data_IF_035427100130
#
_entry.id   IF_035427100130
#
_cell.length_a   1.000
_cell.length_b   1.000
_cell.length_c   1.000
_cell.angle_alpha   90.00
_cell.angle_beta   90.00
_cell.angle_gamma   90.00
#
_symmetry.space_group_name_H-M   'P 1'
#
loop_
_entity.id
_entity.type
_entity.pdbx_description
1 polymer ?
#
# COMPACT_ATOMS: atom_id res chain seq x y z
N UNK A 1 -61.25 23.40 -0.74
CA UNK A 1 -61.18 21.67 0.61
C UNK A 1 -60.59 20.72 -0.15
N UNK A 2 -60.92 20.32 -1.06
CA UNK A 2 -60.17 19.03 -1.33
C UNK A 2 -58.93 18.50 -1.21
N UNK A 3 -58.09 19.37 -1.84
CA UNK A 3 -56.91 19.80 -2.15
C UNK A 3 -55.80 19.29 -0.45
N UNK A 4 -56.64 20.44 0.71
CA UNK A 4 -56.54 20.08 1.92
C UNK A 4 -57.07 19.22 2.92
N UNK A 5 -57.82 18.37 2.68
CA UNK A 5 -57.98 16.64 2.91
C UNK A 5 -56.79 15.91 2.36
N UNK A 6 -56.71 16.05 1.02
CA UNK A 6 -55.54 15.04 0.53
C UNK A 6 -54.16 15.70 0.69
N UNK A 7 -53.66 16.99 1.30
CA UNK A 7 -52.67 17.06 1.85
C UNK A 7 -52.83 16.75 3.25
N UNK A 8 -53.64 16.48 3.96
CA UNK A 8 -53.95 15.77 5.38
C UNK A 8 -53.49 14.28 5.23
N UNK A 9 -53.83 13.75 4.37
CA UNK A 9 -54.23 12.93 4.30
C UNK A 9 -52.76 12.17 3.75
N UNK A 10 -51.91 12.51 2.56
CA UNK A 10 -50.56 12.15 2.54
C UNK A 10 -49.64 12.77 4.17
N UNK A 11 -49.63 13.62 4.61
CA UNK A 11 -49.28 14.01 5.74
C UNK A 11 -49.57 13.23 6.77
N UNK A 12 -50.26 12.52 6.81
CA UNK A 12 -50.60 11.34 8.06
C UNK A 12 -50.09 10.25 8.07
N UNK A 13 -49.01 10.10 8.80
CA UNK A 13 -48.39 8.74 8.91
C UNK A 13 -49.18 7.84 9.38
N UNK A 14 -49.08 6.49 8.49
CA UNK A 14 -49.81 5.37 8.39
C UNK A 14 -48.99 4.33 9.46
N UNK A 15 -49.81 4.10 10.40
CA UNK A 15 -48.89 3.41 11.41
C UNK A 15 -49.58 1.68 11.17
N UNK A 16 -50.59 1.14 10.40
CA UNK A 16 -50.66 0.41 10.41
C UNK A 16 -50.18 -0.95 9.04
N UNK A 17 -49.24 -0.29 9.21
CA UNK A 17 -47.76 -1.18 7.81
C UNK A 17 -47.78 -2.22 7.97
N UNK A 18 -48.17 -3.46 7.09
CA UNK A 18 -48.05 -4.40 7.30
C UNK A 18 -46.68 -5.49 7.15
N UNK A 19 -45.93 -4.64 8.00
CA UNK A 19 -44.37 -5.48 8.33
C UNK A 19 -44.51 -7.09 8.44
N UNK A 20 -43.55 -7.50 7.89
CA UNK A 20 -43.27 -8.75 8.10
C UNK A 20 -41.79 -9.26 8.98
N UNK A 21 -41.19 -8.48 9.17
CA UNK A 21 -40.10 -8.17 10.51
C UNK A 21 -40.60 -7.67 11.89
N UNK A 22 -40.18 -8.36 12.79
CA UNK A 22 -40.50 -8.04 14.24
C UNK A 22 -39.30 -7.14 14.58
N UNK A 23 -39.66 -6.13 16.29
CA UNK A 23 -38.61 -5.62 16.05
C UNK A 23 -37.62 -6.28 17.02
N UNK A 24 -38.02 -7.21 17.38
CA UNK A 24 -36.63 -8.41 17.58
C UNK A 24 -35.39 -8.72 16.07
N UNK A 25 -35.68 -8.90 15.12
CA UNK A 25 -35.42 -9.03 13.79
C UNK A 25 -34.42 -7.96 13.53
N UNK A 26 -34.81 -6.38 14.17
CA UNK A 26 -33.93 -5.55 13.54
C UNK A 26 -33.22 -5.45 15.10
N UNK A 27 -32.17 -5.99 15.78
CA UNK A 27 -31.37 -5.65 16.57
C UNK A 27 -30.20 -5.74 15.23
N UNK A 28 -29.09 -5.07 15.38
CA UNK A 28 -27.79 -4.68 15.21
C UNK A 28 -27.06 -5.19 15.93
N UNK A 29 -26.18 -6.06 15.36
CA UNK A 29 -25.33 -7.20 15.98
C UNK A 29 -24.04 -6.79 15.72
N UNK A 30 -23.99 -5.56 14.86
CA UNK A 30 -22.60 -5.38 14.38
C UNK A 30 -22.40 -5.06 12.41
N UNK A 31 -21.27 -5.22 12.18
CA UNK A 31 -21.06 -4.74 10.60
C UNK A 31 -20.53 -6.31 10.32
N UNK A 32 -21.43 -6.41 8.86
CA UNK A 32 -21.27 -8.05 8.50
C UNK A 32 -20.02 -8.05 7.52
N UNK A 33 -19.35 -9.13 7.86
CA UNK A 33 -18.92 -9.83 6.03
C UNK A 33 -18.68 -9.29 5.03
N UNK A 34 -20.74 -9.23 4.88
CA UNK A 34 -21.11 -8.95 3.15
C UNK A 34 -21.02 -7.03 3.14
N UNK A 35 -20.88 -6.17 4.35
CA UNK A 35 -20.92 -5.08 4.27
C UNK A 35 -19.11 -4.74 4.33
N UNK A 36 -18.42 -5.26 4.42
CA UNK A 36 -17.02 -4.73 4.08
C UNK A 36 -16.59 -5.49 2.75
N UNK A 37 -17.46 -6.29 2.07
CA UNK A 37 -17.33 -6.33 0.28
C UNK A 37 -17.70 -5.30 -0.41
N UNK A 38 -19.30 -4.53 0.36
CA UNK A 38 -19.87 -3.65 -0.27
C UNK A 38 -19.29 -2.51 -0.65
N UNK A 39 -18.41 -2.30 0.82
CA UNK A 39 -17.36 -1.28 1.07
C UNK A 39 -15.86 -0.94 0.29
N UNK A 40 -15.71 -2.17 -0.19
CA UNK A 40 -14.38 -2.48 -1.36
C UNK A 40 -15.70 -2.56 -2.91
N UNK A 41 -16.47 -2.88 -3.07
CA UNK A 41 -16.96 -2.25 -4.66
C UNK A 41 -16.94 -0.91 -4.35
N UNK A 42 -17.67 -0.27 -3.16
CA UNK A 42 -17.89 1.19 -3.87
C UNK A 42 -16.86 2.18 -3.24
N UNK A 43 -15.63 1.22 -3.02
CA UNK A 43 -14.56 2.29 -3.02
C UNK A 43 -14.46 3.27 -1.50
N UNK A 44 -15.36 2.76 -0.85
CA UNK A 44 -15.29 3.23 0.86
C UNK A 44 -14.42 2.91 2.16
N UNK A 45 -12.88 3.11 1.55
CA UNK A 45 -11.67 2.59 2.12
C UNK A 45 -11.89 3.64 3.63
N UNK A 46 -12.53 4.47 3.91
CA UNK A 46 -12.83 5.44 5.25
C UNK A 46 -13.56 4.49 6.06
N UNK A 47 -14.73 4.12 5.68
CA UNK A 47 -15.42 3.06 5.96
C UNK A 47 -14.61 2.01 6.70
N UNK A 48 -13.99 1.18 5.60
CA UNK A 48 -13.52 -0.23 6.20
C UNK A 48 -12.44 0.14 6.78
N UNK A 49 -11.46 1.16 7.21
CA UNK A 49 -10.77 1.58 8.42
C UNK A 49 -11.71 1.56 9.46
N UNK A 50 -13.00 1.65 9.73
CA UNK A 50 -13.81 1.69 10.67
C UNK A 50 -14.55 0.75 11.06
N UNK A 51 -14.30 -0.29 10.25
CA UNK A 51 -15.00 -1.66 10.86
C UNK A 51 -14.11 -2.18 11.89
N UNK A 52 -14.91 -3.04 13.21
CA UNK A 52 -13.74 -3.91 13.83
C UNK A 52 -12.96 -4.74 13.02
N UNK A 53 -11.73 -4.68 13.06
CA UNK A 53 -10.62 -5.34 12.89
C UNK A 53 -11.56 -6.85 13.36
N UNK A 54 -11.06 -7.87 12.27
CA UNK A 54 -10.92 -9.03 12.84
C UNK A 54 -9.56 -8.84 13.69
N UNK A 55 -9.66 -9.99 14.72
CA UNK A 55 -9.16 -10.42 16.06
C UNK A 55 -7.66 -10.69 15.38
N UNK A 56 -6.55 -9.84 15.39
CA UNK A 56 -5.09 -10.21 15.03
C UNK A 56 -5.02 -11.94 14.77
N UNK A 57 -5.00 -11.98 13.75
CA UNK A 57 -4.20 -13.64 13.63
C UNK A 57 -2.81 -13.20 13.88
N UNK A 58 -2.11 -13.26 14.65
CA UNK A 58 -0.65 -12.69 14.41
C UNK A 58 -0.10 -13.92 13.38
N UNK A 59 0.36 -13.49 12.37
CA UNK A 59 0.89 -14.00 11.28
C UNK A 59 2.65 -13.61 11.64
N UNK A 60 2.98 -13.85 12.94
CA UNK A 60 4.46 -13.84 12.86
C UNK A 60 5.00 -14.69 11.70
N UNK A 61 6.14 -13.66 11.13
CA UNK A 61 6.95 -14.54 9.79
C UNK A 61 8.09 -14.58 11.03
N UNK A 62 8.97 -15.88 10.94
CA UNK A 62 10.08 -15.40 10.97
C UNK A 62 11.08 -14.77 10.00
N UNK A 63 12.10 -13.98 11.06
CA UNK A 63 13.07 -13.20 10.29
C UNK A 63 14.33 -13.06 11.25
N UNK A 64 15.22 -12.49 10.97
CA UNK A 64 16.95 -11.83 11.50
C UNK A 64 17.11 -10.64 11.43
N UNK A 65 17.44 -10.23 12.50
CA UNK A 65 17.74 -8.73 12.44
C UNK A 65 19.14 -8.73 12.32
N UNK A 66 19.58 -7.68 10.60
CA UNK A 66 20.95 -7.91 10.34
C UNK A 66 22.11 -7.15 11.39
N UNK A 67 23.20 -8.25 11.03
CA UNK A 67 23.99 -8.13 11.96
C UNK A 67 25.12 -7.63 11.22
N UNK A 68 25.55 -8.28 10.22
CA UNK A 68 26.68 -7.87 8.87
C UNK A 68 25.75 -8.15 7.87
N UNK A 69 26.68 -7.23 6.66
CA UNK A 69 25.51 -6.99 5.73
C UNK A 69 26.10 -8.39 4.50
N UNK A 70 27.51 -8.82 5.34
CA UNK A 70 27.53 -10.38 4.32
C UNK A 70 26.91 -11.52 4.75
N UNK A 71 25.86 -11.20 5.27
CA UNK A 71 24.89 -12.38 6.10
C UNK A 71 23.70 -12.55 4.40
N UNK A 72 23.83 -11.51 3.82
CA UNK A 72 22.84 -11.21 2.56
C UNK A 72 23.83 -11.59 1.71
N UNK A 73 22.81 -12.97 1.00
CA UNK A 73 23.12 -13.55 -0.42
C UNK A 73 23.55 -12.97 -1.15
N UNK A 74 24.24 -12.44 -1.88
CA UNK A 74 24.30 -10.98 -2.89
C UNK A 74 24.28 -11.45 -4.42
N UNK A 75 24.63 -12.82 -4.42
CA UNK A 75 24.14 -13.34 -5.85
C UNK A 75 22.76 -14.18 -6.11
N UNK A 76 22.28 -13.90 -4.98
CA UNK A 76 20.87 -14.31 -5.36
C UNK A 76 19.93 -13.04 -5.91
N UNK A 77 18.93 -12.63 -6.51
CA UNK A 77 17.56 -11.56 -6.39
C UNK A 77 17.37 -11.59 -5.54
N UNK A 78 17.18 -10.36 -4.84
CA UNK A 78 16.85 -10.29 -3.57
C UNK A 78 15.32 -9.03 -3.93
N UNK A 79 14.39 -9.29 -2.84
CA UNK A 79 13.55 -8.41 -3.09
C UNK A 79 13.38 -7.76 -1.44
N UNK A 80 12.60 -6.24 -1.67
CA UNK A 80 12.98 -5.26 -0.57
C UNK A 80 11.79 -4.31 -0.26
N UNK A 81 11.24 -3.76 0.84
CA UNK A 81 10.53 -2.98 1.57
C UNK A 81 10.80 -2.15 2.25
N UNK A 82 10.63 -0.68 1.95
CA UNK A 82 11.20 0.40 2.75
C UNK A 82 9.88 1.04 3.82
N UNK A 83 9.82 0.82 4.87
CA UNK A 83 8.78 2.09 5.42
C UNK A 83 9.46 3.10 5.72
N UNK A 84 8.37 4.34 6.15
CA UNK A 84 8.77 5.58 6.04
C UNK A 84 7.68 6.12 7.11
N UNK A 85 7.76 7.34 8.14
CA UNK A 85 7.18 7.95 9.25
C UNK A 85 6.03 9.25 8.57
N UNK A 86 5.80 9.19 7.36
CA UNK A 86 4.88 10.06 6.46
C UNK A 86 4.77 9.49 5.22
N UNK A 87 3.49 10.27 4.85
CA UNK A 87 2.77 9.75 3.62
C UNK A 87 3.50 10.74 2.39
N UNK A 88 3.90 11.93 3.00
CA UNK A 88 4.68 12.93 1.59
C UNK A 88 6.58 12.22 1.61
N UNK A 89 6.65 11.22 0.91
CA UNK A 89 8.21 10.70 1.19
C UNK A 89 9.37 11.85 1.00
N UNK A 90 8.68 13.28 0.28
CA UNK A 90 9.88 14.20 0.25
C UNK A 90 10.47 14.93 1.77
N UNK A 91 9.26 14.31 2.71
CA UNK A 91 9.88 14.72 3.88
C UNK A 91 9.86 13.99 4.71
N UNK A 92 9.42 13.01 4.58
CA UNK A 92 9.70 11.10 5.68
C UNK A 92 10.94 11.05 5.96
N UNK A 93 10.99 10.44 6.79
CA UNK A 93 12.32 9.46 7.74
C UNK A 93 12.16 8.07 7.45
N UNK A 94 13.12 7.41 6.80
CA UNK A 94 13.14 6.02 7.38
C UNK A 94 12.64 5.51 8.56
N UNK A 95 12.15 4.10 8.59
CA UNK A 95 11.56 3.76 9.68
C UNK A 95 12.49 2.39 10.09
N UNK A 96 12.52 1.57 8.83
CA UNK A 96 13.42 0.36 8.84
C UNK A 96 12.93 -0.35 7.39
N UNK A 97 13.94 -1.43 7.43
CA UNK A 97 13.92 -2.36 6.01
C UNK A 97 13.56 -3.52 6.16
N UNK A 98 12.44 -4.38 5.25
CA UNK A 98 12.40 -5.87 5.17
C UNK A 98 13.12 -6.59 3.72
N UNK A 99 14.41 -7.36 4.35
CA UNK A 99 15.05 -7.52 2.56
C UNK A 99 14.87 -9.17 2.58
N UNK A 100 14.57 -9.58 1.56
CA UNK A 100 14.48 -11.30 1.40
C UNK A 100 15.53 -11.73 0.32
N UNK A 101 16.36 -12.77 0.42
CA UNK A 101 17.53 -12.94 -0.34
C UNK A 101 17.12 -14.39 -1.01
N UNK A 102 16.11 -14.90 -0.90
CA UNK A 102 15.44 -16.20 -0.85
C UNK A 102 16.06 -17.75 -0.07
N UNK A 103 16.84 -17.15 0.77
CA UNK A 103 17.04 -18.07 1.85
C UNK A 103 16.56 -17.26 3.36
N UNK A 104 17.05 -16.08 3.08
CA UNK A 104 16.66 -15.71 4.39
C UNK A 104 15.93 -14.66 4.24
N UNK A 105 14.79 -14.27 5.21
CA UNK A 105 14.60 -12.93 5.50
C UNK A 105 15.04 -11.96 6.96
N UNK A 106 15.38 -10.94 6.43
CA UNK A 106 15.65 -9.67 6.88
C UNK A 106 15.04 -8.32 7.58
N UNK A 107 15.05 -8.33 8.62
CA UNK A 107 15.05 -6.91 8.95
C UNK A 107 16.29 -5.81 9.25
N UNK A 108 15.87 -4.87 8.44
CA UNK A 108 17.11 -3.96 8.10
C UNK A 108 16.82 -2.69 9.07
N UNK A 109 17.63 -1.90 9.86
CA UNK A 109 17.88 -1.08 10.88
C UNK A 109 17.88 0.29 9.99
N UNK A 110 17.09 1.50 9.83
CA UNK A 110 17.46 2.54 8.88
C UNK A 110 19.01 2.81 8.76
N UNK A 111 19.61 2.90 10.16
CA UNK A 111 20.82 3.21 9.72
C UNK A 111 22.00 2.50 9.22
N UNK A 112 21.37 0.82 9.19
CA UNK A 112 22.27 0.09 8.19
C UNK A 112 21.89 0.16 6.43
N UNK A 113 20.49 0.88 5.88
CA UNK A 113 20.21 0.51 4.88
C UNK A 113 21.10 0.92 3.65
N UNK A 114 21.81 2.22 4.30
CA UNK A 114 22.77 2.69 3.22
C UNK A 114 24.24 1.77 2.83
N UNK A 115 24.67 1.22 3.76
CA UNK A 115 25.65 0.34 3.84
C UNK A 115 25.06 -1.14 3.06
N UNK A 116 23.96 -1.61 2.81
CA UNK A 116 23.15 -2.50 2.54
C UNK A 116 23.28 -2.27 1.35
N UNK A 117 22.63 -0.99 0.59
CA UNK A 117 22.49 -0.84 -0.95
C UNK A 117 23.76 -0.80 -1.53
N UNK A 118 24.90 -0.04 -0.81
CA UNK A 118 26.35 -0.18 -1.20
C UNK A 118 26.83 -1.59 -1.33
N UNK A 119 26.61 -2.73 -0.40
CA UNK A 119 26.71 -3.89 -0.39
C UNK A 119 26.71 -4.59 -2.01
N UNK A 120 25.07 -4.44 -1.91
CA UNK A 120 23.69 -4.89 -2.91
C UNK A 120 24.06 -4.11 -4.45
N UNK A 121 25.04 -2.77 -4.64
CA UNK A 121 25.19 -2.35 -5.77
C UNK A 121 24.55 -2.89 -7.28
N UNK A 122 25.38 -4.50 -7.24
CA UNK A 122 25.63 -4.64 -8.55
C UNK A 122 24.30 -5.76 -8.43
N UNK A 123 23.73 -6.30 -7.36
CA UNK A 123 22.81 -7.43 -7.14
C UNK A 123 21.32 -6.93 -8.06
N UNK A 124 20.86 -7.88 -8.44
CA UNK A 124 19.19 -7.67 -9.19
C UNK A 124 18.54 -7.16 -8.08
N UNK A 125 17.34 -6.58 -8.36
CA UNK A 125 15.95 -6.46 -6.85
C UNK A 125 14.86 -5.80 -7.44
N UNK A 126 13.67 -6.54 -6.58
CA UNK A 126 12.56 -6.31 -6.76
C UNK A 126 11.95 -5.32 -5.71
N UNK A 127 11.00 -5.01 -5.59
CA UNK A 127 10.79 -3.72 -4.54
C UNK A 127 9.54 -3.31 -4.91
N UNK A 128 8.86 -2.49 -4.34
CA UNK A 128 7.19 -1.84 -4.41
C UNK A 128 7.37 -0.49 -4.22
N UNK A 129 7.22 0.33 -5.44
CA UNK A 129 7.51 2.03 -4.93
C UNK A 129 8.95 2.30 -5.31
N UNK A 130 9.48 2.15 -6.71
CA UNK A 130 11.13 1.91 -6.52
C UNK A 130 11.16 4.04 -6.74
N UNK A 131 10.21 5.05 -7.32
CA UNK A 131 10.33 5.75 -7.83
C UNK A 131 9.99 6.55 -5.89
N UNK A 132 9.63 6.36 -5.16
CA UNK A 132 9.93 6.38 -4.16
C UNK A 132 10.70 6.23 -2.98
N UNK A 133 11.37 4.76 -3.51
CA UNK A 133 12.59 4.53 -3.02
C UNK A 133 13.74 4.99 -3.15
N UNK A 134 13.97 5.71 -4.83
CA UNK A 134 14.99 6.51 -5.40
C UNK A 134 15.18 8.02 -4.45
N UNK A 135 13.70 8.54 -4.63
CA UNK A 135 14.10 9.32 -3.69
C UNK A 135 14.53 9.65 -2.57
N UNK A 136 13.98 8.84 -1.31
CA UNK A 136 14.03 8.49 0.07
C UNK A 136 15.41 7.97 -0.02
N UNK A 137 15.91 7.40 -1.04
CA UNK A 137 17.41 6.62 -0.99
C UNK A 137 18.21 7.89 -1.52
N UNK A 138 18.12 8.96 -1.99
CA UNK A 138 18.74 9.74 -2.94
C UNK A 138 20.15 8.82 -3.76
N UNK A 139 19.64 7.76 -4.22
CA UNK A 139 20.11 6.29 -4.98
C UNK A 139 19.76 6.05 -5.97
N UNK A 140 20.22 6.41 -7.78
CA UNK A 140 19.45 6.36 -9.18
C UNK A 140 19.83 4.99 -9.43
N UNK A 141 20.98 4.49 -8.78
CA UNK A 141 21.67 3.49 -9.29
C UNK A 141 20.96 2.31 -8.27
N UNK A 142 19.77 1.76 -8.12
CA UNK A 142 19.61 0.52 -7.19
C UNK A 142 19.55 -0.63 -8.38
N UNK A 143 20.00 -0.98 -8.98
CA UNK A 143 19.40 -1.56 -10.14
C UNK A 143 18.27 -2.66 -9.94
N UNK A 144 17.06 -1.83 -9.54
CA UNK A 144 16.37 -2.74 -9.36
C UNK A 144 15.24 -3.49 -10.42
N UNK A 145 14.60 -4.31 -11.07
CA UNK A 145 14.38 -5.04 -12.03
C UNK A 145 12.86 -4.87 -12.12
N UNK A 146 12.17 -5.06 -10.93
CA UNK A 146 11.22 -5.13 -11.34
C UNK A 146 10.42 -4.10 -9.78
N UNK A 147 8.96 -3.63 -9.93
CA UNK A 147 8.44 -2.79 -9.28
C UNK A 147 7.02 -3.77 -8.98
N UNK A 148 6.35 -4.10 -8.31
CA UNK A 148 5.52 -4.40 -8.02
C UNK A 148 4.24 -3.25 -8.12
N UNK A 149 4.28 -2.23 -7.59
CA UNK A 149 3.35 -1.20 -7.81
C UNK A 149 2.83 -0.95 -9.53
N UNK A 150 3.91 -0.88 -10.01
CA UNK A 150 3.87 -0.63 -11.84
C UNK A 150 2.84 -1.56 -12.02
N UNK A 151 3.69 -3.33 -11.72
CA UNK A 151 3.08 -4.40 -12.38
C UNK A 151 1.41 -4.49 -11.99
N UNK A 152 1.23 -4.22 -11.02
CA UNK A 152 -0.02 -4.05 -10.48
C UNK A 152 -1.33 -3.16 -10.68
N UNK A 153 -0.53 -1.76 -11.14
CA UNK A 153 -1.42 -0.70 -11.51
C UNK A 153 -1.81 -1.04 -13.32
N UNK A 154 -0.78 -1.89 -13.86
CA UNK A 154 -0.98 -1.95 -15.45
C UNK A 154 -2.15 -3.20 -15.35
N UNK A 155 -2.04 -3.72 -14.08
CA UNK A 155 -2.95 -4.85 -14.37
C UNK A 155 -4.48 -4.17 -13.37
N UNK A 156 -4.95 -2.86 -13.48
CA UNK A 156 -6.04 -2.64 -13.04
C UNK A 156 -6.34 -3.01 -11.56
N UNK A 157 -4.89 -3.45 -10.70
CA UNK A 157 -5.06 -3.44 -9.30
C UNK A 157 -5.76 -1.82 -8.74
N UNK A 158 -7.09 -1.92 -7.34
CA UNK A 158 -7.08 -1.21 -7.12
C UNK A 158 -6.37 -0.94 -6.18
N UNK A 159 -4.87 -0.47 -6.53
CA UNK A 159 -3.82 -0.06 -5.13
C UNK A 159 -3.50 1.45 -4.75
N UNK A 160 -3.16 1.73 -3.85
CA UNK A 160 -2.92 2.76 -3.12
C UNK A 160 -1.76 2.70 -2.55
N UNK A 161 -1.48 3.76 -2.11
CA UNK A 161 0.35 4.00 -1.51
C UNK A 161 0.82 2.61 -0.51
N UNK A 162 0.01 1.79 0.02
CA UNK A 162 0.11 0.95 0.91
C UNK A 162 -0.35 -0.36 0.71
N UNK A 163 1.13 -1.62 0.64
CA UNK A 163 0.91 -2.55 0.16
C UNK A 163 0.09 -3.49 0.84
N UNK A 164 0.14 -3.41 2.25
CA UNK A 164 -0.69 -3.72 2.91
C UNK A 164 -2.35 -4.43 2.54
N UNK A 165 -2.93 -2.68 1.38
CA UNK A 165 -3.66 -2.97 0.97
C UNK A 165 -4.54 -4.33 0.06
N UNK A 166 -2.87 -4.24 -0.60
CA UNK A 166 -3.15 -5.62 -1.77
C UNK A 166 -2.83 -6.79 -0.59
N UNK A 167 -1.97 -7.13 -0.04
CA UNK A 167 -1.94 -8.60 1.17
C UNK A 167 -2.78 -8.83 1.81
N UNK A 168 -3.76 -8.02 2.43
CA UNK A 168 -4.77 -7.91 3.44
C UNK A 168 -6.46 -8.33 2.30
N UNK A 169 -6.32 -8.09 1.02
CA UNK A 169 -7.10 -8.26 -0.24
C UNK A 169 -7.28 -9.77 -0.41
N UNK A 170 -6.22 -10.29 -0.66
CA UNK A 170 -5.54 -12.07 -0.70
C UNK A 170 -5.30 -12.61 0.46
N UNK A 171 -6.42 -12.12 1.54
CA UNK A 171 -6.01 -12.52 2.93
C UNK A 171 -4.75 -12.65 4.09
N UNK A 172 -3.89 -12.36 3.30
CA UNK A 172 -2.38 -12.09 4.27
C UNK A 172 -2.70 -10.65 4.88
N UNK A 173 -2.65 -11.10 6.71
CA UNK A 173 -3.18 -10.19 6.91
C UNK A 173 -2.01 -9.70 7.89
N UNK A 174 -1.71 -8.01 7.41
CA UNK A 174 -0.62 -7.33 7.49
C UNK A 174 -1.04 -5.75 8.27
N UNK A 175 -0.28 -5.51 9.21
CA UNK A 175 -1.09 -3.79 9.49
C UNK A 175 -0.69 -2.55 8.70
N UNK A 176 -1.66 -1.84 8.37
CA UNK A 176 -1.54 -0.90 7.89
C UNK A 176 -0.67 0.20 8.19
N UNK A 177 0.12 0.83 7.44
CA UNK A 177 1.19 2.26 7.60
C UNK A 177 1.33 2.97 9.21
N UNK A 178 -0.17 3.72 9.04
CA UNK A 178 -0.50 3.92 10.53
C UNK A 178 -0.46 2.89 11.79
N UNK A 179 -0.66 1.67 12.04
CA UNK A 179 -0.79 0.90 12.93
C UNK A 179 0.89 0.64 13.50
N UNK A 180 1.71 0.76 12.23
CA UNK A 180 3.17 0.27 12.57
C UNK A 180 4.41 1.49 13.14
N UNK A 181 3.45 2.76 12.82
CA UNK A 181 4.15 3.64 13.60
C UNK A 181 4.67 3.76 15.05
N UNK A 182 3.68 3.02 15.58
CA UNK A 182 4.50 3.07 17.60
C UNK A 182 4.48 1.99 17.51
N UNK A 183 4.39 0.42 17.25
CA UNK A 183 4.82 -0.65 16.99
C UNK A 183 6.37 -1.16 16.80
N UNK A 184 7.44 -1.24 17.27
CA UNK A 184 8.04 -1.41 16.56
C UNK A 184 8.49 -3.21 15.99
N UNK A 185 7.99 -4.43 16.51
CA UNK A 185 7.43 -5.43 16.46
C UNK A 185 6.77 -5.17 15.36
N UNK A 186 5.46 -5.26 15.38
CA UNK A 186 4.43 -4.52 14.00
C UNK A 186 5.36 -4.00 12.72
N UNK A 187 6.47 -2.87 13.10
CA UNK A 187 6.88 -2.74 11.88
C UNK A 187 7.63 -3.48 11.31
N UNK A 188 8.66 -4.72 12.25
CA UNK A 188 9.45 -5.61 11.60
C UNK A 188 8.99 -6.75 11.01
N UNK A 189 7.58 -7.07 11.55
CA UNK A 189 7.19 -8.07 11.14
C UNK A 189 6.28 -7.71 9.41
N UNK A 190 5.46 -6.48 9.18
CA UNK A 190 5.28 -6.11 8.10
C UNK A 190 5.96 -5.65 7.10
N UNK A 191 7.20 -5.19 7.01
CA UNK A 191 8.22 -4.97 6.31
C UNK A 191 9.25 -6.14 5.91
N UNK A 192 8.96 -6.79 6.84
CA UNK A 192 9.62 -8.62 6.63
C UNK A 192 8.37 -9.06 5.65
N UNK A 193 7.29 -9.64 6.06
CA UNK A 193 6.13 -10.10 5.23
C UNK A 193 5.97 -9.40 4.04
N UNK A 194 6.08 -7.53 3.59
CA UNK A 194 5.92 -7.12 2.33
C UNK A 194 7.09 -7.50 1.44
N UNK A 195 8.36 -7.43 2.12
CA UNK A 195 9.68 -7.59 1.39
C UNK A 195 9.42 -9.34 0.49
N UNK A 196 9.04 -10.17 1.40
CA UNK A 196 8.61 -11.86 1.00
C UNK A 196 7.75 -11.59 -0.01
N UNK A 197 6.17 -11.00 0.66
CA UNK A 197 5.49 -11.22 -0.37
C UNK A 197 6.16 -10.55 -1.85
N UNK A 198 6.77 -9.56 -2.28
CA UNK A 198 6.73 -8.75 -3.42
C UNK A 198 7.80 -9.84 -4.33
N UNK A 199 8.18 -10.58 -3.58
CA UNK A 199 9.46 -11.90 -4.46
C UNK A 199 8.18 -12.66 -4.68
N UNK A 200 7.81 -13.29 -3.70
CA UNK A 200 6.56 -14.65 -4.31
C UNK A 200 5.45 -13.81 -5.03
N UNK A 201 5.03 -13.13 -5.32
CA UNK A 201 4.06 -12.72 -6.60
C UNK A 201 5.03 -12.38 -7.99
N UNK A 202 6.08 -11.68 -7.44
CA UNK A 202 6.34 -11.38 -9.24
C UNK A 202 6.42 -12.28 -10.11
N UNK A 203 6.06 -13.59 -9.88
CA UNK A 203 6.47 -14.51 -11.35
C UNK A 203 5.05 -14.14 -11.65
N UNK A 204 4.23 -14.68 -10.82
CA UNK A 204 2.59 -14.31 -11.24
C UNK A 204 1.97 -13.03 -11.50
N UNK A 205 2.30 -11.84 -11.49
CA UNK A 205 2.44 -10.39 -11.91
C UNK A 205 2.97 -11.10 -13.70
N UNK A 206 4.11 -11.12 -13.35
CA UNK A 206 4.74 -11.11 -14.94
C UNK A 206 4.15 -11.99 -15.55
N UNK A 207 3.33 -13.49 -15.19
CA UNK A 207 2.58 -14.04 -16.06
C UNK A 207 1.56 -13.21 -16.53
N UNK A 208 0.43 -12.43 -15.43
CA UNK A 208 -0.49 -11.66 -16.00
C UNK A 208 -0.22 -10.81 -16.86
N UNK A 209 0.40 -9.79 -16.72
CA UNK A 209 1.11 -8.67 -17.74
C UNK A 209 1.28 -9.47 -18.97
N UNK A 210 1.69 -10.65 -19.15
CA UNK A 210 2.13 -11.06 -20.60
C UNK A 210 0.52 -11.52 -21.11
N UNK A 211 -0.25 -12.06 -20.24
CA UNK A 211 -1.77 -12.37 -20.68
C UNK A 211 -2.50 -11.43 -21.17
N UNK A 212 -2.28 -10.09 -20.21
CA UNK A 212 -2.99 -8.70 -20.87
C UNK A 212 -2.05 -7.77 -21.81
N UNK A 213 -1.31 -8.91 -22.56
CA UNK A 213 -0.11 -7.95 -23.35
C UNK A 213 0.61 -6.52 -23.23
N UNK A 214 0.96 -6.68 -21.89
CA UNK A 214 0.83 -5.42 -21.20
C UNK A 214 2.30 -5.14 -20.60
N UNK A 215 3.24 -6.59 -20.83
CA UNK A 215 4.90 -6.57 -20.30
C UNK A 215 5.86 -5.85 -21.17
N UNK A 216 5.25 -5.74 -22.57
CA UNK A 216 6.47 -5.08 -23.02
C UNK A 216 6.18 -3.63 -22.70
N UNK A 217 4.64 -2.79 -22.16
CA UNK A 217 5.28 -1.33 -21.77
C UNK A 217 5.30 -1.47 -20.44
N UNK A 218 5.20 -2.42 -19.33
CA UNK A 218 5.74 -2.30 -18.30
C UNK A 218 7.56 -2.54 -18.14
N UNK A 219 8.37 -3.30 -19.18
CA UNK A 219 9.26 -3.62 -19.33
C UNK A 219 9.90 -2.58 -19.86
N UNK A 220 9.80 -1.89 -20.92
CA UNK A 220 10.60 -0.78 -22.07
C UNK A 220 9.95 0.51 -22.00
N UNK A 221 8.46 0.49 -21.28
CA UNK A 221 8.11 2.09 -20.84
C UNK A 221 8.28 2.74 -20.17
N UNK A 222 7.12 1.97 -18.63
CA UNK A 222 7.20 2.29 -17.33
C UNK A 222 8.63 2.33 -16.25
N UNK A 223 8.70 0.86 -16.37
CA UNK A 223 10.34 0.83 -15.60
C UNK A 223 11.48 1.52 -15.88
N UNK A 224 11.40 2.35 -17.26
CA UNK A 224 12.40 3.12 -17.44
C UNK A 224 12.52 4.43 -16.96
N UNK A 225 10.92 4.62 -17.12
CA UNK A 225 9.93 5.96 -17.03
C UNK A 225 10.94 6.67 -15.38
N UNK A 226 10.72 5.32 -14.56
CA UNK A 226 10.53 5.85 -12.93
C UNK A 226 11.86 6.48 -12.83
N UNK A 227 12.78 6.15 -12.91
CA UNK A 227 14.18 7.35 -12.46
C UNK A 227 14.30 8.71 -13.19
N UNK A 228 13.06 8.84 -14.69
CA UNK A 228 13.25 9.55 -15.04
C UNK A 228 12.25 10.92 -14.11
N UNK A 229 11.15 10.16 -13.93
CA UNK A 229 10.08 10.83 -13.03
C UNK A 229 11.07 11.51 -11.65
N UNK A 230 11.62 10.49 -11.11
CA UNK A 230 12.42 10.60 -9.96
C UNK A 230 13.35 11.93 -9.85
N UNK A 231 13.71 11.89 -10.68
CA UNK A 231 15.01 12.96 -10.96
C UNK A 231 14.04 14.61 -11.53
N UNK A 232 12.46 14.14 -12.04
CA UNK A 232 11.54 15.77 -12.10
C UNK A 232 11.37 16.03 -11.05
N UNK A 233 11.37 15.22 -9.98
CA UNK A 233 10.90 15.54 -8.65
C UNK A 233 11.31 16.20 -7.94
N UNK A 234 12.60 15.84 -8.33
CA UNK A 234 13.93 16.32 -7.60
C UNK A 234 14.61 17.49 -7.90
N UNK A 235 14.02 17.93 -9.20
CA UNK A 235 14.82 19.47 -9.60
C UNK A 235 13.48 20.34 -9.09
N UNK A 236 12.34 19.24 -9.18
CA UNK A 236 11.21 20.45 -9.03
C UNK A 236 10.56 21.25 -10.20
N UNK A 237 10.09 22.55 -9.70
CA UNK A 237 9.20 23.40 -10.77
C UNK A 237 9.93 24.85 -9.84
N UNK A 238 10.08 25.93 -10.27
CA UNK A 238 10.04 27.20 -10.13
C UNK A 238 8.60 27.51 -9.57
N UNK A 239 8.30 28.15 -8.77
CA UNK A 239 6.82 28.37 -8.47
C UNK A 239 7.32 29.95 -7.47
N UNK A 240 6.49 30.51 -7.76
CA UNK A 240 6.46 32.33 -7.79
C UNK A 240 5.49 32.34 -6.62
N UNK A 241 5.80 32.46 -5.86
CA UNK A 241 5.14 32.67 -4.02
C UNK A 241 4.32 33.97 -3.96
N UNK A 242 4.82 35.23 -4.75
CA UNK A 242 4.13 36.32 -4.74
C UNK A 242 3.07 36.38 -5.51
N UNK A 243 2.67 35.60 -6.61
CA UNK A 243 1.61 35.94 -7.34
C UNK A 243 1.07 34.62 -6.59
N UNK A 244 1.18 32.94 -6.31
CA UNK A 244 -0.29 31.98 -5.24
C UNK A 244 -0.57 33.27 -4.14
N UNK A 245 0.19 34.02 -3.44
CA UNK A 245 -0.12 34.67 -2.43
C UNK A 245 -1.17 35.39 -2.48
N UNK A 246 -0.85 36.22 -4.39
CA UNK A 246 -2.30 37.21 -4.57
C UNK A 246 -3.47 36.51 -4.78
N UNK A 247 -3.03 35.36 -5.42
CA UNK A 247 -4.55 34.41 -6.03
C UNK A 247 -5.06 34.05 -5.15
N UNK A 248 -4.74 33.98 -3.61
CA UNK A 248 -5.25 33.84 -2.61
C UNK A 248 -5.83 34.68 -2.20
N UNK A 249 -5.72 35.67 -2.09
CA UNK A 249 -6.55 36.87 -1.57
C UNK A 249 -7.30 37.35 -2.18
N UNK A 250 -7.29 36.93 -3.20
CA UNK A 250 -8.88 37.14 -4.75
C UNK A 250 -9.98 35.85 -4.52
#
# INVERSE_FOLDING_TARGET
KDNAFFSKDICTIYLEVPLKDKLEDMTYNGPTKELEHIYEDLEFYSFLKKLPQKKEINTQIDYKELTSVTEINKDNIISYYIEIDNENYHIANILGMGLYDQENLFYINKDQIKEVFTYLKDTKKYTYDLKKNIIILNDFNTNTIFDNLIATYLLNYQIKDDLAVLMNKEGIEVPFYNDTLKDETKLKNAVCQKSKYIFDTRDDLIKKLKMEDMYDLFNNVEMPLIPVLARMEQNGIICDKEILNKQKEE
#
